data_IF_915832946109
#
_entry.id   IF_915832946109
#
_cell.length_a   1.000
_cell.length_b   1.000
_cell.length_c   1.000
_cell.angle_alpha   90.00
_cell.angle_beta   90.00
_cell.angle_gamma   90.00
#
_symmetry.space_group_name_H-M   'P 1'
#
loop_
_entity.id
_entity.type
_entity.pdbx_description
1 polymer ?
#
# COMPACT_ATOMS: atom_id res chain seq x y z
N UNK A 1 -48.12 -24.89 1.85
CA UNK A 1 -47.57 -26.26 1.40
C UNK A 1 -47.76 -25.90 -0.18
N UNK A 2 -48.58 -25.56 -0.60
CA UNK A 2 -49.43 -25.63 -2.08
C UNK A 2 -48.13 -24.06 -2.83
N UNK A 3 -47.98 -23.22 -2.42
CA UNK A 3 -47.23 -21.98 -2.46
C UNK A 3 -45.71 -22.41 -2.41
N UNK A 4 -45.33 -22.98 -1.66
CA UNK A 4 -44.04 -23.95 -2.03
C UNK A 4 -43.56 -24.53 -2.75
N UNK A 5 -44.44 -25.40 -3.54
CA UNK A 5 -44.75 -26.49 -4.32
C UNK A 5 -44.62 -25.54 -5.60
N UNK A 6 -45.11 -24.95 -5.92
CA UNK A 6 -45.32 -24.03 -7.03
C UNK A 6 -43.77 -23.00 -7.40
N UNK A 7 -43.41 -22.51 -6.28
CA UNK A 7 -42.22 -21.84 -6.69
C UNK A 7 -40.97 -23.38 -6.71
N UNK A 8 -41.26 -24.47 -6.84
CA UNK A 8 -40.43 -25.33 -6.92
C UNK A 8 -40.64 -25.40 -8.23
N UNK A 9 -41.10 -25.13 -9.21
CA UNK A 9 -41.71 -25.76 -10.94
C UNK A 9 -41.83 -24.66 -12.14
N UNK A 10 -41.98 -23.19 -11.18
CA UNK A 10 -41.50 -22.24 -12.13
C UNK A 10 -41.56 -21.07 -11.16
N UNK A 11 -40.04 -21.00 -11.59
CA UNK A 11 -39.71 -19.29 -11.12
C UNK A 11 -40.00 -18.13 -12.08
N UNK A 12 -41.03 -17.48 -11.76
CA UNK A 12 -41.72 -16.47 -12.50
C UNK A 12 -40.74 -15.52 -12.64
N UNK A 13 -39.79 -15.07 -11.36
CA UNK A 13 -39.00 -13.66 -11.22
C UNK A 13 -37.61 -14.45 -11.57
N UNK A 14 -37.42 -14.41 -12.85
CA UNK A 14 -36.00 -14.86 -13.73
C UNK A 14 -35.95 -13.72 -15.04
N UNK A 15 -34.46 -13.61 -15.03
CA UNK A 15 -34.75 -12.40 -16.47
C UNK A 15 -35.15 -13.49 -17.97
N UNK A 16 -35.75 -13.00 -18.78
CA UNK A 16 -35.59 -14.01 -19.63
C UNK A 16 -34.80 -14.42 -20.42
N UNK A 17 -35.19 -15.27 -20.91
CA UNK A 17 -34.09 -16.06 -22.07
C UNK A 17 -33.17 -15.01 -23.09
N UNK A 18 -34.16 -14.07 -23.51
CA UNK A 18 -33.58 -13.05 -24.62
C UNK A 18 -32.90 -12.03 -23.79
N UNK A 19 -32.54 -11.80 -22.74
CA UNK A 19 -32.16 -10.87 -22.03
C UNK A 19 -30.95 -11.36 -21.62
N UNK A 20 -30.48 -12.76 -22.25
CA UNK A 20 -29.16 -13.56 -21.52
C UNK A 20 -29.15 -13.36 -23.51
N UNK A 21 -29.59 -13.62 -24.41
CA UNK A 21 -28.90 -13.48 -25.88
C UNK A 21 -28.02 -12.68 -25.84
N UNK A 22 -26.88 -13.03 -26.26
CA UNK A 22 -25.81 -12.30 -26.81
C UNK A 22 -25.24 -11.82 -28.13
N UNK A 23 -25.04 -10.58 -28.38
CA UNK A 23 -24.81 -10.13 -29.32
C UNK A 23 -23.37 -9.20 -29.29
N UNK A 24 -23.17 -9.36 -30.92
CA UNK A 24 -21.53 -8.45 -31.07
C UNK A 24 -21.41 -7.27 -30.47
N UNK A 25 -20.99 -6.74 -29.68
CA UNK A 25 -20.82 -5.37 -29.09
C UNK A 25 -19.43 -4.66 -29.57
N UNK A 26 -19.28 -3.83 -30.90
CA UNK A 26 -18.45 -3.44 -31.14
C UNK A 26 -17.45 -2.55 -29.93
N UNK A 27 -17.67 -2.10 -28.97
CA UNK A 27 -17.24 -1.32 -27.78
C UNK A 27 -17.65 -2.03 -26.53
N UNK A 28 -18.06 -3.07 -26.53
CA UNK A 28 -18.01 -3.77 -25.68
C UNK A 28 -17.09 -5.03 -25.71
N UNK A 29 -16.48 -5.16 -26.39
CA UNK A 29 -15.05 -6.04 -26.62
C UNK A 29 -15.73 -7.59 -26.28
N UNK A 30 -16.46 -7.71 -27.82
CA UNK A 30 -16.94 -8.95 -27.43
C UNK A 30 -18.66 -9.19 -28.03
N UNK A 31 -19.26 -10.35 -27.21
CA UNK A 31 -20.56 -10.86 -26.92
C UNK A 31 -21.31 -10.82 -26.36
N UNK A 32 -22.23 -9.84 -26.15
CA UNK A 32 -22.65 -8.86 -24.45
C UNK A 32 -23.78 -9.15 -24.81
N UNK A 33 -24.94 -9.03 -23.73
CA UNK A 33 -26.36 -9.11 -23.75
C UNK A 33 -26.88 -7.75 -23.81
N UNK A 34 -27.90 -7.55 -24.92
CA UNK A 34 -27.98 -6.06 -25.17
C UNK A 34 -28.35 -4.86 -24.14
N UNK A 35 -28.79 -4.96 -22.93
CA UNK A 35 -28.58 -4.33 -22.50
C UNK A 35 -27.20 -3.83 -21.21
N UNK A 36 -25.78 -4.71 -21.56
CA UNK A 36 -24.64 -4.37 -21.53
C UNK A 36 -23.77 -3.79 -22.82
N UNK A 37 -24.53 -3.54 -24.01
CA UNK A 37 -23.73 -2.69 -24.58
C UNK A 37 -23.39 -1.56 -24.88
N UNK A 38 -22.48 -1.09 -24.61
CA UNK A 38 -21.70 0.39 -24.40
C UNK A 38 -22.26 1.60 -25.80
N UNK A 39 -22.37 2.79 -25.17
CA UNK A 39 -21.99 3.64 -26.35
C UNK A 39 -20.70 4.57 -26.35
N UNK A 40 -20.42 4.06 -25.03
CA UNK A 40 -18.94 4.74 -24.49
C UNK A 40 -17.78 4.12 -23.64
N UNK A 41 -16.68 4.57 -23.86
CA UNK A 41 -15.53 3.18 -22.75
C UNK A 41 -14.96 4.78 -22.03
N UNK A 42 -14.84 4.50 -20.52
CA UNK A 42 -14.16 5.13 -19.81
C UNK A 42 -12.95 4.39 -19.15
N UNK A 43 -11.63 4.56 -19.23
CA UNK A 43 -10.31 4.43 -18.69
C UNK A 43 -10.32 4.88 -16.91
N UNK A 44 -10.41 3.78 -16.21
CA UNK A 44 -10.29 4.16 -14.56
C UNK A 44 -8.82 3.23 -14.46
N UNK A 45 -8.81 3.79 -12.93
CA UNK A 45 -7.43 2.47 -12.22
C UNK A 45 -8.25 2.24 -10.97
N UNK A 46 -8.25 0.79 -11.02
CA UNK A 46 -8.28 0.32 -9.99
C UNK A 46 -8.54 1.04 -7.91
N UNK A 47 -8.81 1.22 -7.19
CA UNK A 47 -9.30 1.61 -6.19
C UNK A 47 -9.24 1.09 -4.94
N UNK A 48 -8.64 -0.49 -5.54
CA UNK A 48 -8.46 -1.44 -3.66
C UNK A 48 -7.06 -1.21 -3.34
N UNK A 49 -6.09 -2.28 -3.94
CA UNK A 49 -4.76 -2.11 -3.49
C UNK A 49 -3.93 -1.66 -4.07
N UNK A 50 -2.56 -1.33 -3.99
CA UNK A 50 -1.57 -0.83 -4.68
C UNK A 50 -0.77 -0.97 -6.04
N UNK A 51 -1.23 -2.39 -7.09
CA UNK A 51 -1.12 -2.76 -8.42
C UNK A 51 -1.65 -1.54 -9.03
N UNK A 52 -2.68 -0.99 -9.13
CA UNK A 52 -3.14 0.21 -9.90
C UNK A 52 -3.33 -0.30 -11.04
N UNK A 53 -4.07 -1.88 -10.90
CA UNK A 53 -4.88 -2.36 -12.38
C UNK A 53 -5.85 -1.32 -12.97
N UNK A 54 -5.49 -1.55 -14.42
CA UNK A 54 -6.74 -0.35 -15.48
C UNK A 54 -7.83 -0.80 -16.10
N UNK A 55 -9.16 -0.55 -15.59
CA UNK A 55 -10.28 -1.21 -16.06
C UNK A 55 -11.04 -0.06 -17.14
N UNK A 56 -11.81 -0.89 -18.28
CA UNK A 56 -12.48 -0.05 -18.74
C UNK A 56 -13.89 -0.14 -18.69
N UNK A 57 -14.30 1.12 -18.00
CA UNK A 57 -15.66 0.81 -17.53
C UNK A 57 -16.87 1.31 -19.45
N UNK A 58 -17.63 0.09 -19.14
CA UNK A 58 -18.65 0.81 -20.71
C UNK A 58 -19.28 1.02 -20.09
N UNK A 59 -19.85 2.51 -20.33
CA UNK A 59 -20.92 3.69 -20.50
C UNK A 59 -22.03 3.10 -21.28
N UNK A 60 -23.16 3.80 -20.90
CA UNK A 60 -24.53 3.46 -21.59
C UNK A 60 -25.25 4.80 -21.21
N UNK A 61 -24.75 6.06 -21.93
CA UNK A 61 -25.94 7.62 -21.91
C UNK A 61 -24.18 7.81 -20.17
N UNK A 62 -25.06 7.91 -19.17
CA UNK A 62 -24.45 8.53 -17.90
C UNK A 62 -24.17 7.26 -16.76
N UNK A 63 -24.47 5.86 -17.39
CA UNK A 63 -24.34 4.84 -16.31
C UNK A 63 -23.29 3.66 -16.29
N UNK A 64 -22.66 3.56 -15.57
CA UNK A 64 -21.57 2.59 -15.94
C UNK A 64 -22.61 1.10 -15.89
N UNK A 65 -22.29 0.84 -17.51
CA UNK A 65 -23.22 -0.84 -17.17
C UNK A 65 -22.07 -1.72 -17.55
N UNK A 66 -21.01 -2.05 -17.99
CA UNK A 66 -20.18 -3.06 -16.95
C UNK A 66 -18.69 -2.51 -16.95
N UNK A 67 -18.01 -3.67 -16.88
CA UNK A 67 -16.29 -2.99 -16.51
C UNK A 67 -15.91 -4.46 -16.77
N UNK A 68 -14.90 -4.11 -18.13
CA UNK A 68 -13.64 -5.07 -18.21
C UNK A 68 -11.99 -4.57 -17.79
N UNK A 69 -11.09 -5.61 -17.49
CA UNK A 69 -9.91 -5.52 -17.19
C UNK A 69 -9.54 -4.65 -18.52
N UNK A 70 -8.51 -3.66 -18.63
CA UNK A 70 -7.76 -2.84 -19.68
C UNK A 70 -7.04 -3.84 -20.55
N UNK A 71 -7.16 -4.27 -21.55
CA UNK A 71 -6.24 -5.13 -22.46
C UNK A 71 -4.63 -5.09 -22.77
N UNK A 72 -4.18 -3.39 -23.19
CA UNK A 72 -2.90 -2.63 -23.83
C UNK A 72 -2.29 -2.45 -22.07
N UNK A 73 -2.87 -2.40 -21.60
CA UNK A 73 -1.92 -1.65 -20.20
C UNK A 73 -1.38 -2.74 -19.07
N UNK A 74 0.14 -2.17 -18.89
CA UNK A 74 1.52 -3.03 -18.44
C UNK A 74 1.55 -3.55 -17.22
N UNK A 75 0.44 -3.24 -16.59
CA UNK A 75 0.00 -3.84 -14.95
C UNK A 75 -0.55 -4.65 -15.37
N UNK A 76 -2.00 -4.72 -15.60
CA UNK A 76 -2.59 -6.08 -15.20
C UNK A 76 -2.49 -6.88 -16.42
N UNK A 77 -2.11 -6.53 -17.88
CA UNK A 77 -2.52 -6.92 -18.62
C UNK A 77 -4.05 -7.58 -19.77
N UNK A 78 -4.48 -7.02 -18.81
CA UNK A 78 -6.10 -7.44 -19.35
C UNK A 78 -6.88 -8.39 -18.39
N UNK A 79 -6.10 -8.84 -17.17
CA UNK A 79 -6.85 -9.41 -15.84
C UNK A 79 -6.84 -8.16 -14.89
N UNK A 80 -7.61 -9.33 -14.27
CA UNK A 80 -8.32 -8.48 -12.68
C UNK A 80 -8.87 -9.58 -11.85
N UNK A 81 -8.61 -9.51 -10.41
CA UNK A 81 -9.11 -9.84 -9.08
C UNK A 81 -10.44 -9.38 -9.22
N UNK A 82 -11.39 -10.62 -8.23
CA UNK A 82 -12.39 -10.24 -8.00
C UNK A 82 -12.77 -8.78 -7.46
N UNK A 83 -11.71 -8.10 -6.51
CA UNK A 83 -12.18 -6.72 -6.72
C UNK A 83 -12.30 -5.46 -7.43
N UNK A 84 -11.43 -6.01 -8.58
CA UNK A 84 -11.67 -5.19 -9.60
C UNK A 84 -12.84 -5.36 -10.76
N UNK A 85 -12.90 -6.70 -10.51
CA UNK A 85 -14.22 -6.88 -11.28
C UNK A 85 -15.63 -6.38 -10.74
N UNK A 86 -15.38 -6.42 -9.84
CA UNK A 86 -16.81 -5.73 -8.97
C UNK A 86 -16.56 -4.61 -8.27
N UNK A 87 -15.75 -2.92 -9.22
CA UNK A 87 -15.67 -2.13 -8.66
C UNK A 87 -16.58 -0.87 -8.42
N UNK A 88 -17.59 -1.39 -9.23
CA UNK A 88 -18.95 -0.65 -9.62
C UNK A 88 -20.06 -1.13 -8.47
N UNK A 89 -19.53 -1.99 -7.57
CA UNK A 89 -20.93 -2.80 -7.11
C UNK A 89 -21.24 -2.26 -5.68
N UNK A 90 -19.90 -1.21 -5.52
CA UNK A 90 -20.27 -0.28 -3.66
C UNK A 90 -21.01 1.25 -4.65
N UNK A 91 -20.75 1.38 -5.75
CA UNK A 91 -21.54 2.54 -5.86
C UNK A 91 -23.27 2.54 -6.29
N UNK A 92 -23.52 1.52 -6.41
CA UNK A 92 -25.02 0.54 -6.39
C UNK A 92 -25.63 0.60 -4.76
N UNK A 93 -24.61 0.84 -4.18
CA UNK A 93 -24.66 0.18 -2.41
C UNK A 93 -26.21 1.31 -1.98
N UNK A 94 -27.30 0.55 -1.11
CA UNK A 94 -28.40 1.07 -0.70
C UNK A 94 -28.05 2.12 0.26
N UNK A 95 -26.95 2.01 1.21
CA UNK A 95 -26.56 2.90 2.28
C UNK A 95 -25.56 3.76 1.62
N UNK A 96 -25.13 3.83 0.63
CA UNK A 96 -24.05 5.07 -0.51
C UNK A 96 -24.81 6.25 0.57
N UNK A 97 -23.73 7.07 0.81
CA UNK A 97 -23.85 8.42 1.40
C UNK A 97 -23.49 8.78 0.41
N UNK A 98 -25.19 9.85 -0.03
CA UNK A 98 -24.85 10.97 -1.19
C UNK A 98 -25.73 12.25 -0.50
N UNK A 99 -25.94 12.53 0.62
CA UNK A 99 -26.57 13.70 1.19
C UNK A 99 -25.70 13.54 2.65
N UNK A 100 -25.27 15.43 3.19
CA UNK A 100 -24.92 15.72 3.98
C UNK A 100 -25.59 15.49 4.90
N UNK A 101 -25.46 15.11 6.97
CA UNK A 101 -25.84 14.53 7.97
C UNK A 101 -25.11 15.35 8.80
N UNK A 102 -26.09 15.80 9.84
CA UNK A 102 -25.48 16.02 10.92
C UNK A 102 -26.05 15.46 12.49
N UNK A 103 -25.80 15.55 13.47
CA UNK A 103 -26.14 14.85 14.75
C UNK A 103 -26.90 16.07 15.25
N UNK A 104 -28.50 15.94 15.23
CA UNK A 104 -28.81 17.10 16.47
C UNK A 104 -28.34 17.15 17.77
N UNK A 105 -29.11 17.81 18.58
CA UNK A 105 -28.82 17.34 19.99
C UNK A 105 -29.10 16.03 20.96
N UNK A 106 -30.21 15.56 20.54
CA UNK A 106 -30.40 14.17 20.88
C UNK A 106 -29.75 12.84 20.45
N UNK A 107 -28.60 13.50 19.64
CA UNK A 107 -28.04 12.37 18.59
C UNK A 107 -28.11 11.72 17.56
N UNK A 108 -29.35 12.00 16.73
CA UNK A 108 -29.89 11.66 15.77
C UNK A 108 -29.43 12.16 14.54
N UNK A 109 -29.38 11.61 13.24
CA UNK A 109 -29.10 12.41 11.73
C UNK A 109 -30.00 13.18 11.63
N UNK A 110 -29.50 14.02 11.37
CA UNK A 110 -30.82 14.71 9.90
C UNK A 110 -29.91 15.47 8.96
N UNK A 111 -30.80 15.47 8.11
CA UNK A 111 -29.83 15.74 6.47
C UNK A 111 -29.85 17.61 6.56
N UNK A 112 -29.03 17.39 5.47
CA UNK A 112 -28.38 19.24 5.46
C UNK A 112 -28.66 19.22 4.12
N UNK A 113 -28.53 20.29 3.67
CA UNK A 113 -27.81 21.11 2.19
C UNK A 113 -26.91 21.15 1.99
N UNK A 114 -25.94 20.75 1.07
CA UNK A 114 -24.27 21.16 1.02
C UNK A 114 -23.56 22.16 1.32
N UNK A 115 -24.91 23.45 1.14
CA UNK A 115 -24.25 24.72 2.14
C UNK A 115 -24.24 24.83 2.89
N UNK A 116 -25.28 24.67 4.01
CA UNK A 116 -25.74 24.34 5.45
C UNK A 116 -24.42 23.68 5.95
N UNK A 117 -24.13 22.46 5.31
CA UNK A 117 -23.22 21.70 6.07
C UNK A 117 -21.86 22.28 5.51
N UNK A 118 -21.64 22.66 4.95
CA UNK A 118 -20.12 23.70 4.91
C UNK A 118 -20.18 24.69 6.08
N UNK A 119 -20.99 25.46 5.74
CA UNK A 119 -21.36 26.60 6.85
C UNK A 119 -20.90 26.05 8.35
N UNK A 120 -21.69 25.31 8.53
CA UNK A 120 -21.73 24.22 10.27
C UNK A 120 -20.12 23.38 9.88
N UNK A 121 -19.71 23.24 9.48
CA UNK A 121 -18.00 22.45 9.21
C UNK A 121 -17.54 23.79 9.78
N UNK A 122 -17.06 25.07 8.47
CA UNK A 122 -16.59 26.11 9.08
C UNK A 122 -16.42 26.79 10.20
N UNK A 123 -17.65 27.46 10.30
CA UNK A 123 -18.09 28.11 11.61
C UNK A 123 -17.78 27.57 13.15
N UNK A 124 -17.79 26.07 13.49
CA UNK A 124 -17.52 25.36 14.20
C UNK A 124 -15.88 24.91 14.24
N UNK A 125 -15.22 24.54 13.01
CA UNK A 125 -13.77 24.41 13.81
C UNK A 125 -13.23 25.92 13.58
N UNK A 126 -13.86 27.43 12.95
CA UNK A 126 -13.00 28.38 13.19
C UNK A 126 -13.51 28.71 14.93
N UNK A 127 -14.49 28.48 15.39
CA UNK A 127 -14.79 28.67 16.94
C UNK A 127 -14.06 28.01 17.68
N UNK A 128 -13.75 26.32 17.42
CA UNK A 128 -12.86 25.75 18.13
C UNK A 128 -11.50 26.37 18.08
N UNK A 129 -10.88 27.02 16.53
CA UNK A 129 -9.44 27.33 16.54
C UNK A 129 -9.17 28.60 17.51
N UNK A 130 -10.62 29.67 17.41
CA UNK A 130 -10.45 30.71 18.12
C UNK A 130 -10.10 30.67 19.89
N UNK A 131 -11.00 29.74 20.00
CA UNK A 131 -10.65 29.40 21.52
C UNK A 131 -9.59 28.78 22.05
N UNK A 132 -9.01 27.68 21.35
CA UNK A 132 -8.67 26.59 21.98
C UNK A 132 -6.89 26.77 20.62
N UNK A 133 -6.56 27.76 19.81
CA UNK A 133 -5.62 27.53 19.00
C UNK A 133 -5.86 26.98 17.61
N UNK A 134 -5.29 27.13 17.03
CA UNK A 134 -4.95 26.32 15.74
C UNK A 134 -4.68 24.87 15.79
N UNK A 135 -3.69 24.26 16.74
CA UNK A 135 -3.31 23.45 16.69
C UNK A 135 -4.65 22.14 17.63
N UNK A 136 -5.64 23.16 18.10
CA UNK A 136 -6.62 22.18 18.39
C UNK A 136 -7.75 21.46 17.72
N UNK A 137 -7.52 21.54 16.21
CA UNK A 137 -7.99 20.59 15.16
C UNK A 137 -7.25 19.43 14.30
N UNK A 138 -7.77 18.75 14.07
CA UNK A 138 -6.68 17.76 12.85
C UNK A 138 -7.60 17.06 11.80
N UNK A 139 -7.16 17.10 10.81
CA UNK A 139 -7.90 16.31 9.90
C UNK A 139 -6.88 14.43 9.92
N UNK A 140 -7.76 13.51 9.00
CA UNK A 140 -7.08 12.53 8.72
C UNK A 140 -7.76 12.31 7.28
N UNK A 141 -6.13 12.04 6.35
CA UNK A 141 -6.22 11.37 4.86
C UNK A 141 -6.49 10.39 4.43
N UNK A 142 -6.19 9.69 3.92
CA UNK A 142 -6.67 8.67 3.38
C UNK A 142 -5.49 8.29 1.93
N UNK A 143 -4.97 6.87 2.00
CA UNK A 143 -4.35 6.84 0.75
C UNK A 143 -5.32 6.08 -0.50
N UNK A 144 -7.18 6.22 -0.35
CA UNK A 144 -8.06 5.46 -1.28
C UNK A 144 -8.75 6.90 -2.09
N UNK A 145 -8.76 8.00 -2.02
CA UNK A 145 -9.29 9.31 -2.49
C UNK A 145 -7.79 9.36 -4.35
N UNK A 146 -8.33 10.47 -4.99
CA UNK A 146 -7.22 10.96 -5.61
C UNK A 146 -6.37 11.70 -4.83
N UNK A 147 -4.80 11.72 -6.09
CA UNK A 147 -3.68 12.61 -5.50
C UNK A 147 -4.08 14.13 -5.40
N UNK A 148 -4.55 14.24 -6.73
CA UNK A 148 -5.53 16.17 -6.34
C UNK A 148 -6.05 16.31 -5.47
N UNK A 149 -6.74 15.67 -5.09
CA UNK A 149 -8.11 15.68 -3.81
C UNK A 149 -6.85 15.73 -2.25
N UNK A 150 -6.19 14.60 -2.06
CA UNK A 150 -5.27 14.42 -0.81
C UNK A 150 -4.20 16.07 -0.95
N UNK A 151 -3.91 16.80 -1.91
CA UNK A 151 -3.02 17.89 -2.32
C UNK A 151 -4.19 18.70 -1.76
N UNK A 152 -5.52 18.89 -2.43
CA UNK A 152 -6.27 19.80 -1.79
C UNK A 152 -6.58 20.02 -0.21
N UNK A 153 -6.85 18.85 0.25
CA UNK A 153 -7.55 18.19 1.32
C UNK A 153 -6.23 19.25 2.29
N UNK A 154 -4.91 18.65 2.27
CA UNK A 154 -3.77 18.85 2.91
C UNK A 154 -3.55 20.29 3.04
N UNK A 155 -3.26 21.13 1.47
CA UNK A 155 -3.36 22.08 1.79
C UNK A 155 -4.21 23.49 2.36
N UNK A 156 -5.48 22.86 2.62
CA UNK A 156 -6.77 23.78 2.56
C UNK A 156 -6.69 23.99 4.29
N UNK A 157 -6.33 22.53 5.04
CA UNK A 157 -6.42 22.08 6.52
C UNK A 157 -4.89 22.89 6.99
N UNK A 158 -3.92 22.54 6.22
CA UNK A 158 -2.69 23.47 6.95
C UNK A 158 -2.25 24.62 6.37
N UNK A 159 -2.54 24.88 4.93
CA UNK A 159 -1.87 26.58 4.50
C UNK A 159 -3.58 27.46 4.83
N UNK A 160 -4.29 26.91 4.26
CA UNK A 160 -5.56 27.69 4.39
C UNK A 160 -6.39 28.09 6.15
N UNK A 161 -6.73 26.71 6.48
CA UNK A 161 -7.33 26.98 8.02
C UNK A 161 -6.02 26.90 9.06
N UNK A 162 -4.95 26.33 8.76
CA UNK A 162 -3.55 26.94 9.48
C UNK A 162 -3.77 25.79 10.53
N UNK A 163 -4.15 24.63 10.48
CA UNK A 163 -4.12 23.16 11.33
C UNK A 163 -2.43 23.14 11.44
N UNK A 164 -2.12 22.68 12.55
CA UNK A 164 -1.08 22.12 12.81
C UNK A 164 -0.60 20.52 12.34
N UNK A 165 -2.46 19.78 12.89
CA UNK A 165 -2.16 18.04 13.05
C UNK A 165 -2.92 17.65 11.68
N UNK A 166 -2.64 16.74 11.22
CA UNK A 166 -2.91 16.03 10.24
C UNK A 166 -2.21 14.81 10.42
N UNK A 167 -2.83 13.41 9.73
CA UNK A 167 -2.15 12.03 9.50
C UNK A 167 -3.08 11.72 8.14
N UNK A 168 -2.56 10.66 7.93
CA UNK A 168 -3.09 9.49 7.02
C UNK A 168 -3.12 8.09 7.95
N UNK A 169 -4.34 6.96 7.63
CA UNK A 169 -4.11 5.75 7.33
C UNK A 169 -3.20 4.93 7.03
N UNK A 170 -2.17 5.62 6.15
CA UNK A 170 -0.92 4.96 5.48
C UNK A 170 0.07 5.00 6.44
N UNK A 171 0.14 5.54 7.49
CA UNK A 171 1.00 5.63 8.26
C UNK A 171 0.81 4.08 9.21
N UNK A 172 0.32 3.77 9.14
CA UNK A 172 -0.26 2.49 10.02
C UNK A 172 0.07 1.24 9.14
N UNK A 173 0.76 1.22 8.26
CA UNK A 173 0.68 0.44 6.82
C UNK A 173 2.28 0.58 6.47
N UNK A 174 2.64 1.74 5.91
CA UNK A 174 3.95 2.41 4.79
C UNK A 174 4.97 2.83 5.78
N UNK A 175 4.42 3.30 7.00
CA UNK A 175 5.65 4.45 7.55
C UNK A 175 7.31 3.79 7.84
N UNK A 176 6.74 2.56 8.09
CA UNK A 176 8.09 1.60 8.36
C UNK A 176 8.85 1.63 7.04
N UNK A 177 8.62 1.15 5.50
CA UNK A 177 9.09 0.75 4.34
C UNK A 177 9.50 2.27 4.00
N UNK A 178 8.78 3.09 4.72
CA UNK A 178 9.21 4.58 4.23
C UNK A 178 10.83 5.41 4.35
N UNK A 179 10.39 4.96 6.23
CA UNK A 179 11.91 5.34 6.67
C UNK A 179 12.52 4.34 6.67
N UNK A 180 12.48 3.01 6.21
CA UNK A 180 13.45 2.28 6.38
C UNK A 180 14.32 2.85 4.47
N UNK A 181 13.46 3.27 3.63
CA UNK A 181 14.08 3.51 2.27
C UNK A 181 14.57 5.07 2.79
N UNK A 182 14.14 5.79 3.44
CA UNK A 182 14.98 7.30 2.97
C UNK A 182 15.94 6.89 4.42
N UNK A 183 16.17 6.41 5.27
CA UNK A 183 17.08 5.89 6.07
C UNK A 183 18.67 5.02 4.78
N UNK A 184 17.77 4.45 4.05
CA UNK A 184 19.18 3.60 3.60
C UNK A 184 18.92 3.93 2.09
N UNK A 185 18.62 4.81 1.31
CA UNK A 185 18.39 4.97 0.01
C UNK A 185 18.48 6.74 -0.50
N UNK A 186 17.83 7.11 0.66
CA UNK A 186 17.65 8.93 0.82
C UNK A 186 16.35 9.09 0.28
N UNK A 187 15.50 8.18 -0.13
CA UNK A 187 13.97 8.88 -1.32
C UNK A 187 13.42 7.64 -0.73
N UNK A 188 11.63 8.09 -0.35
CA UNK A 188 10.90 6.62 -0.05
C UNK A 188 9.60 6.11 -1.31
N UNK A 189 10.99 5.29 -1.91
CA UNK A 189 10.00 4.69 -3.17
C UNK A 189 11.11 3.15 -3.44
N UNK A 190 10.23 2.05 -3.21
CA UNK A 190 10.70 0.84 -3.50
C UNK A 190 10.77 0.99 -4.97
N UNK A 191 12.36 -0.08 -5.03
CA UNK A 191 13.00 0.15 -6.18
C UNK A 191 12.25 -0.88 -7.35
N UNK A 192 11.54 -0.94 -7.30
CA UNK A 192 10.80 -2.14 -8.15
C UNK A 192 9.94 -2.06 -9.71
N UNK A 193 9.95 -2.84 -10.78
CA UNK A 193 8.77 -3.02 -11.61
C UNK A 193 8.62 -4.20 -11.53
N UNK A 194 6.83 -4.28 -11.91
CA UNK A 194 5.80 -5.44 -11.88
C UNK A 194 7.31 -6.76 -12.61
N UNK A 195 8.06 -6.03 -13.78
CA UNK A 195 8.90 -6.78 -14.26
C UNK A 195 9.75 -8.05 -13.72
N UNK A 196 10.12 -6.91 -12.71
CA UNK A 196 11.27 -7.82 -11.49
C UNK A 196 10.90 -9.37 -11.04
N UNK A 197 9.77 -9.57 -10.75
CA UNK A 197 8.57 -10.67 -10.73
C UNK A 197 9.17 -11.48 -11.35
N UNK A 198 9.28 -11.48 -13.14
CA UNK A 198 9.42 -11.98 -13.89
C UNK A 198 10.53 -12.42 -14.54
N UNK A 199 11.57 -11.64 -13.84
CA UNK A 199 12.91 -11.80 -14.43
C UNK A 199 13.92 -12.44 -13.24
N UNK A 200 13.37 -12.59 -12.15
CA UNK A 200 13.86 -13.20 -10.80
C UNK A 200 14.83 -14.34 -11.17
N UNK A 201 15.18 -15.40 -10.46
CA UNK A 201 16.27 -16.95 -10.29
C UNK A 201 15.46 -17.14 -8.60
N UNK A 202 15.52 -16.30 -8.08
CA UNK A 202 15.00 -16.56 -6.70
C UNK A 202 14.16 -14.97 -5.77
N UNK A 203 13.17 -15.56 -5.64
CA UNK A 203 12.20 -14.43 -5.37
C UNK A 203 11.86 -14.97 -3.29
N UNK A 204 11.96 -13.82 -2.50
CA UNK A 204 11.63 -14.13 -1.57
C UNK A 204 10.97 -13.21 -0.64
N UNK A 205 9.66 -13.83 -0.79
CA UNK A 205 8.62 -12.81 0.28
C UNK A 205 8.44 -13.72 1.91
N UNK A 206 8.59 -12.08 1.97
CA UNK A 206 8.87 -12.03 3.94
C UNK A 206 7.85 -11.21 4.39
N UNK A 207 6.91 -11.86 5.55
CA UNK A 207 5.01 -11.55 5.63
C UNK A 207 4.66 -10.86 4.75
N UNK A 208 4.49 -11.58 4.15
CA UNK A 208 3.61 -11.22 2.44
C UNK A 208 3.05 -12.56 1.44
N UNK A 209 1.80 -11.96 1.08
CA UNK A 209 0.68 -13.35 0.63
C UNK A 209 -0.02 -12.72 -0.52
N UNK A 210 1.52 -12.42 -1.51
CA UNK A 210 0.31 -11.82 -3.03
C UNK A 210 -0.27 -12.15 -3.86
N UNK A 211 -1.09 -13.36 -3.25
CA UNK A 211 -1.63 -14.52 -3.85
C UNK A 211 -3.17 -14.13 -3.35
N UNK A 212 -3.02 -13.72 -2.57
CA UNK A 212 -4.32 -12.93 -2.04
C UNK A 212 -4.79 -11.46 -1.86
N UNK A 213 -3.62 -10.72 -1.46
CA UNK A 213 -3.47 -9.28 -1.16
C UNK A 213 -3.22 -8.13 -2.46
N UNK A 214 -2.20 -8.93 -3.63
CA UNK A 214 -1.77 -8.61 -4.45
C UNK A 214 -1.96 -9.49 -5.89
N UNK A 215 -3.21 -10.16 -5.90
CA UNK A 215 -3.29 -11.26 -7.38
C UNK A 215 -2.76 -10.89 -8.98
N UNK A 216 -2.67 -9.60 -8.89
CA UNK A 216 -2.11 -9.11 -10.86
C UNK A 216 -0.42 -9.46 -9.96
N UNK A 217 0.38 -9.27 -9.05
CA UNK A 217 1.80 -9.17 -8.67
C UNK A 217 1.98 -11.00 -8.52
N UNK A 218 0.78 -11.75 -7.79
CA UNK A 218 1.23 -13.28 -7.72
C UNK A 218 1.20 -13.65 -9.14
N UNK A 219 0.18 -13.19 -10.40
CA UNK A 219 0.52 -13.31 -11.53
C UNK A 219 2.12 -13.33 -12.05
N UNK A 220 2.20 -12.18 -12.53
CA UNK A 220 3.58 -11.92 -12.63
C UNK A 220 4.69 -13.03 -12.29
N UNK A 221 4.58 -13.33 -11.16
CA UNK A 221 5.44 -14.43 -10.78
C UNK A 221 5.12 -15.80 -11.03
N UNK A 222 4.18 -16.07 -11.57
CA UNK A 222 3.20 -17.31 -12.27
C UNK A 222 4.17 -17.04 -13.97
N UNK A 223 3.99 -15.88 -14.55
CA UNK A 223 4.64 -15.68 -16.03
C UNK A 223 5.97 -15.92 -16.03
N UNK A 224 6.56 -15.93 -14.87
CA UNK A 224 8.12 -15.76 -14.57
C UNK A 224 8.83 -17.41 -15.61
N UNK A 225 9.40 -17.01 -16.06
CA UNK A 225 10.15 -18.05 -17.26
C UNK A 225 11.53 -18.78 -16.87
N UNK A 226 11.86 -17.89 -15.50
CA UNK A 226 13.41 -18.74 -14.99
C UNK A 226 13.06 -19.34 -14.22
N UNK A 227 11.61 -20.50 -13.88
CA UNK A 227 11.58 -21.06 -12.91
C UNK A 227 12.11 -20.68 -11.63
N UNK A 228 11.95 -19.77 -11.01
CA UNK A 228 12.03 -18.94 -9.61
C UNK A 228 12.23 -19.85 -8.67
N UNK A 229 13.21 -20.21 -7.80
CA UNK A 229 13.15 -20.05 -6.48
C UNK A 229 12.17 -19.90 -5.58
N UNK A 230 11.16 -19.86 -5.15
CA UNK A 230 10.26 -19.29 -4.59
C UNK A 230 10.67 -19.38 -2.81
N UNK A 231 10.70 -18.49 -2.14
CA UNK A 231 11.01 -19.14 -1.08
C UNK A 231 9.95 -17.95 0.05
N UNK A 232 9.28 -18.74 0.59
CA UNK A 232 8.33 -17.61 1.95
C UNK A 232 8.61 -18.04 3.07
N UNK A 233 8.97 -16.53 3.92
CA UNK A 233 9.22 -16.58 5.32
C UNK A 233 8.08 -15.91 5.87
N UNK A 234 7.24 -16.92 6.49
CA UNK A 234 5.90 -16.60 7.30
C UNK A 234 5.68 -17.49 8.19
N UNK A 235 5.45 -16.54 9.46
CA UNK A 235 4.68 -18.20 10.34
C UNK A 235 3.46 -18.12 10.19
N UNK A 236 2.77 -18.08 9.02
CA UNK A 236 2.04 -18.52 8.49
C UNK A 236 1.66 -19.70 7.70
N UNK A 237 1.23 -20.91 7.31
CA UNK A 237 1.02 -21.67 5.77
C UNK A 237 0.08 -20.79 4.90
N UNK A 238 0.26 -19.86 4.30
CA UNK A 238 -0.12 -18.88 3.44
C UNK A 238 -0.42 -19.12 2.08
N UNK A 239 -1.50 -18.93 1.33
CA UNK A 239 -1.44 -19.44 0.32
C UNK A 239 -0.46 -18.91 -0.94
N UNK A 240 0.42 -17.94 -0.71
CA UNK A 240 1.87 -18.03 -1.20
C UNK A 240 2.87 -18.82 -0.59
N UNK A 241 2.46 -19.03 0.43
CA UNK A 241 3.40 -20.26 1.39
C UNK A 241 2.95 -21.68 0.25
N UNK A 242 2.20 -22.27 0.45
CA UNK A 242 1.38 -23.46 -0.11
C UNK A 242 1.52 -23.31 -1.45
N UNK A 243 2.19 -22.21 -2.63
CA UNK A 243 2.64 -22.42 -3.68
C UNK A 243 4.42 -22.50 -3.88
N UNK A 244 4.89 -22.19 -2.51
CA UNK A 244 6.38 -21.67 -2.94
C UNK A 244 7.03 -23.16 -2.72
N UNK A 245 8.28 -22.62 -3.43
CA UNK A 245 9.20 -24.18 -3.20
C UNK A 245 10.00 -23.98 -1.77
N UNK A 246 9.66 -23.03 -0.93
CA UNK A 246 10.55 -23.16 0.11
C UNK A 246 9.65 -22.64 0.98
N UNK A 247 9.15 -22.77 2.41
CA UNK A 247 8.40 -22.15 3.66
C UNK A 247 9.04 -22.14 4.72
N UNK A 248 9.62 -21.14 5.15
CA UNK A 248 10.10 -20.73 6.53
C UNK A 248 9.33 -20.07 7.51
N UNK A 249 8.66 -21.29 8.20
CA UNK A 249 8.00 -20.92 9.12
C UNK A 249 7.86 -20.47 10.49
N UNK A 250 8.71 -19.40 10.85
CA UNK A 250 9.38 -18.92 11.43
C UNK A 250 8.90 -18.35 13.04
N UNK A 251 9.17 -18.42 14.14
CA UNK A 251 8.64 -18.07 15.06
C UNK A 251 7.98 -16.77 14.60
N UNK A 252 6.49 -15.80 15.05
CA UNK A 252 6.10 -14.80 15.37
C UNK A 252 7.23 -13.43 15.77
N UNK A 253 7.09 -12.56 14.75
CA UNK A 253 8.18 -11.02 15.48
C UNK A 253 10.24 -12.45 15.60
N UNK A 254 10.27 -13.01 15.51
CA UNK A 254 12.02 -13.44 15.13
C UNK A 254 12.56 -12.84 13.96
N UNK A 255 11.81 -12.32 12.95
CA UNK A 255 12.37 -11.69 11.74
C UNK A 255 13.34 -11.31 11.34
N UNK A 256 13.57 -10.54 12.32
CA UNK A 256 15.12 -9.24 12.67
C UNK A 256 16.27 -10.29 12.84
N UNK A 257 15.76 -11.50 13.84
CA UNK A 257 16.98 -12.03 14.42
C UNK A 257 17.29 -13.37 13.58
N UNK A 258 16.55 -13.52 12.74
CA UNK A 258 16.51 -14.62 11.59
C UNK A 258 17.40 -14.26 10.33
N UNK A 259 16.84 -12.55 9.46
CA UNK A 259 17.61 -12.25 8.52
C UNK A 259 19.24 -11.74 9.19
N UNK A 260 19.46 -11.53 10.25
CA UNK A 260 20.51 -11.06 11.15
C UNK A 260 21.41 -12.52 10.91
N UNK A 261 20.53 -13.75 11.34
CA UNK A 261 21.75 -14.61 11.41
C UNK A 261 22.12 -14.96 9.95
N UNK A 262 20.62 -15.14 8.48
CA UNK A 262 21.16 -14.87 7.53
C UNK A 262 22.14 -14.28 6.85
N UNK A 263 22.51 -12.81 7.50
CA UNK A 263 23.47 -11.68 7.24
C UNK A 263 24.35 -12.51 7.81
N UNK A 264 24.58 -13.07 9.00
CA UNK A 264 26.07 -13.39 9.75
C UNK A 264 26.87 -14.79 8.97
N UNK A 265 25.85 -15.51 8.69
CA UNK A 265 26.33 -16.62 7.71
C UNK A 265 27.00 -16.07 6.53
N UNK A 266 26.06 -14.91 5.88
CA UNK A 266 26.94 -14.70 4.34
C UNK A 266 28.29 -14.15 4.42
N UNK A 267 28.55 -13.56 6.04
CA UNK A 267 29.52 -12.60 6.26
C UNK A 267 30.81 -13.53 6.65
N UNK A 268 30.10 -14.62 6.92
CA UNK A 268 31.54 -15.52 7.49
C UNK A 268 32.14 -16.32 6.47
N UNK A 269 30.87 -16.68 5.55
CA UNK A 269 31.13 -17.82 4.05
C UNK A 269 31.92 -16.99 3.16
N UNK A 270 32.10 -15.38 3.28
CA UNK A 270 32.36 -14.78 2.80
C UNK A 270 31.38 -14.71 1.07
N UNK A 271 30.42 -14.87 1.16
CA UNK A 271 29.07 -15.07 0.15
C UNK A 271 28.79 -13.43 0.21
N UNK A 272 29.40 -12.91 -0.06
CA UNK A 272 29.11 -11.35 -0.31
C UNK A 272 29.74 -10.55 -1.38
N UNK A 273 29.09 -9.38 -1.99
CA UNK A 273 29.95 -8.40 -3.07
C UNK A 273 31.09 -7.88 -2.57
N UNK A 274 32.38 -8.04 -1.84
CA UNK A 274 32.86 -7.42 -1.52
C UNK A 274 33.22 -5.35 -2.27
N UNK A 275 33.59 -5.67 -3.54
CA UNK A 275 33.63 -4.34 -4.19
C UNK A 275 32.29 -3.73 -4.32
N UNK A 276 31.27 -4.75 -4.25
CA UNK A 276 30.11 -3.75 -4.49
C UNK A 276 29.73 -2.49 -3.20
N UNK A 277 29.93 -3.50 -2.16
CA UNK A 277 30.12 -3.08 -0.44
C UNK A 277 31.02 -1.84 -0.80
N UNK A 278 32.30 -2.28 -0.58
CA UNK A 278 33.13 -0.65 -1.10
C UNK A 278 33.31 0.28 -1.74
N UNK A 279 32.68 0.53 -3.11
CA UNK A 279 31.96 1.29 -3.80
C UNK A 279 30.93 2.06 -3.79
N UNK A 280 29.45 1.56 -2.90
CA UNK A 280 28.12 1.60 -3.46
C UNK A 280 27.35 1.74 -1.66
N UNK A 281 28.10 1.45 -0.43
CA UNK A 281 27.40 1.71 0.19
C UNK A 281 28.89 1.83 1.77
N UNK A 282 27.96 2.49 2.60
CA UNK A 282 28.57 3.20 4.12
C UNK A 282 28.41 2.11 5.38
N UNK A 283 29.13 2.14 6.37
CA UNK A 283 28.81 1.43 7.66
C UNK A 283 28.56 -0.46 7.56
N UNK A 284 29.35 -0.68 6.79
CA UNK A 284 29.48 -2.51 6.43
C UNK A 284 30.07 -2.78 7.65
N UNK A 285 31.62 -2.39 7.82
CA UNK A 285 32.27 -2.81 9.11
C UNK A 285 31.82 -2.81 10.50
N UNK A 286 30.53 -1.64 10.79
CA UNK A 286 29.95 -1.80 12.38
C UNK A 286 28.58 -2.72 12.44
N UNK A 287 28.06 -2.59 11.17
CA UNK A 287 27.03 -3.72 10.36
C UNK A 287 27.52 -5.28 10.83
N UNK A 288 28.37 -5.72 9.96
CA UNK A 288 29.25 -6.87 10.30
C UNK A 288 29.41 -7.34 11.47
N UNK A 289 30.03 -6.36 12.10
CA UNK A 289 30.64 -6.29 13.99
C UNK A 289 29.47 -6.70 14.57
N UNK A 290 28.26 -5.93 14.68
CA UNK A 290 26.61 -6.35 14.85
C UNK A 290 26.18 -7.03 14.45
N UNK A 291 26.46 -7.81 13.80
CA UNK A 291 25.58 -8.99 12.65
C UNK A 291 26.52 -10.25 13.43
N UNK A 292 27.23 -10.38 13.80
CA UNK A 292 28.44 -11.22 13.98
C UNK A 292 27.69 -12.16 15.64
N UNK A 293 27.20 -11.28 16.41
CA UNK A 293 26.07 -12.19 17.38
C UNK A 293 25.17 -12.64 16.99
N UNK A 294 24.91 -12.66 16.02
CA UNK A 294 23.45 -13.39 16.03
C UNK A 294 24.13 -14.78 15.39
N UNK A 295 24.51 -15.99 15.86
CA UNK A 295 24.98 -17.33 15.41
C UNK A 295 23.18 -17.96 15.15
N UNK A 296 23.50 -19.08 13.88
CA UNK A 296 22.85 -20.06 13.70
C UNK A 296 21.98 -20.78 14.63
N UNK A 297 22.72 -20.89 15.27
CA UNK A 297 22.09 -21.78 16.97
C UNK A 297 21.13 -20.64 17.40
N UNK A 298 21.39 -19.51 17.66
CA UNK A 298 20.72 -18.41 18.01
C UNK A 298 19.45 -17.90 17.50
N UNK A 299 19.80 -18.02 16.29
CA UNK A 299 18.30 -17.66 15.48
C UNK A 299 17.34 -19.10 15.24
N UNK A 300 18.52 -20.38 15.09
CA UNK A 300 17.36 -21.27 15.25
C UNK A 300 16.80 -21.67 16.31
N UNK A 301 17.00 -21.18 17.55
CA UNK A 301 16.37 -21.19 19.11
C UNK A 301 14.94 -20.50 19.14
N UNK A 302 15.65 -19.06 18.39
CA UNK A 302 14.46 -18.53 18.52
C UNK A 302 13.37 -18.00 17.69
N UNK A 303 13.74 -18.31 16.41
CA UNK A 303 12.72 -18.23 15.30
C UNK A 303 12.04 -19.90 14.72
N UNK A 304 12.73 -21.14 15.28
CA UNK A 304 11.90 -22.28 15.33
C UNK A 304 12.50 -23.05 14.38
N UNK A 305 13.38 -22.32 13.08
CA UNK A 305 14.06 -22.73 11.82
C UNK A 305 15.26 -24.08 12.58
N UNK A 306 15.57 -24.87 11.57
CA UNK A 306 17.01 -25.67 11.87
C UNK A 306 17.88 -24.52 11.47
N UNK A 307 19.10 -24.67 12.09
CA UNK A 307 20.24 -24.41 11.77
C UNK A 307 20.49 -24.82 10.26
N UNK A 308 20.28 -26.29 9.76
CA UNK A 308 21.06 -26.66 8.02
C UNK A 308 20.09 -25.49 7.38
N UNK A 309 18.91 -25.17 7.78
CA UNK A 309 17.64 -24.98 7.06
C UNK A 309 18.51 -23.11 6.63
N UNK A 310 18.85 -22.51 7.34
CA UNK A 310 19.15 -21.23 8.02
C UNK A 310 20.68 -21.32 6.88
N UNK A 311 21.43 -22.06 6.77
CA UNK A 311 22.63 -22.41 5.76
C UNK A 311 21.92 -22.46 4.59
N UNK A 312 20.89 -23.55 4.54
CA UNK A 312 20.05 -23.64 3.14
C UNK A 312 19.81 -22.43 2.22
N UNK A 313 19.12 -21.12 3.04
CA UNK A 313 18.72 -20.18 2.97
C UNK A 313 19.82 -19.13 2.07
N UNK A 314 20.63 -19.22 3.33
CA UNK A 314 22.04 -18.20 2.60
C UNK A 314 22.94 -18.91 1.84
N UNK A 315 22.94 -20.24 1.23
CA UNK A 315 23.20 -20.20 -0.05
C UNK A 315 22.59 -20.73 -1.46
N UNK A 316 21.01 -20.48 -1.14
CA UNK A 316 20.17 -20.15 -2.07
C UNK A 316 20.66 -18.44 -2.57
N UNK A 317 20.65 -18.04 -1.32
CA UNK A 317 20.94 -15.74 -1.74
C UNK A 317 22.27 -15.77 -2.26
N UNK A 318 23.16 -16.84 -1.51
CA UNK A 318 24.47 -16.75 -2.61
C UNK A 318 24.80 -16.78 -4.11
N UNK A 319 23.76 -18.28 -4.34
CA UNK A 319 24.14 -18.74 -5.75
C UNK A 319 22.93 -18.21 -6.69
N UNK A 320 22.10 -17.43 -6.54
CA UNK A 320 21.11 -17.06 -7.09
C UNK A 320 21.45 -15.71 -7.77
N UNK A 321 21.50 -15.64 -9.29
CA UNK A 321 22.03 -14.48 -9.71
C UNK A 321 20.84 -12.79 -9.89
N UNK A 322 19.93 -13.21 -9.84
CA UNK A 322 18.65 -11.89 -9.72
C UNK A 322 17.79 -12.68 -8.70
N UNK A 323 18.64 -12.52 -7.65
CA UNK A 323 17.57 -12.46 -6.01
C UNK A 323 16.62 -11.17 -6.11
N UNK A 324 15.59 -11.39 -5.49
CA UNK A 324 14.89 -10.53 -5.51
C UNK A 324 13.66 -10.98 -4.01
N UNK A 325 13.99 -9.81 -3.33
CA UNK A 325 12.90 -9.71 -1.63
C UNK A 325 12.02 -8.58 -1.63
N UNK A 326 10.88 -9.40 -1.42
CA UNK A 326 9.72 -8.49 -1.26
C UNK A 326 9.12 -9.08 -0.08
N UNK A 327 8.14 -7.72 0.77
CA UNK A 327 7.51 -7.51 2.30
C UNK A 327 6.34 -6.63 2.07
N UNK A 328 5.50 -7.26 3.22
CA UNK A 328 4.54 -6.31 3.30
C UNK A 328 3.99 -6.31 5.08
N UNK A 329 2.90 -6.27 5.38
CA UNK A 329 2.42 -5.73 6.89
C UNK A 329 3.29 -6.91 7.81
N UNK A 330 3.34 -8.04 7.16
CA UNK A 330 4.18 -8.64 8.45
C UNK A 330 5.37 -8.39 9.12
N UNK A 331 5.96 -7.75 7.99
CA UNK A 331 6.91 -7.07 8.53
C UNK A 331 7.12 -5.30 8.96
N UNK A 332 5.64 -4.67 7.82
CA UNK A 332 6.02 -3.11 8.72
C UNK A 332 4.99 -2.96 10.08
N UNK A 333 4.12 -3.75 10.47
CA UNK A 333 3.42 -4.04 11.57
C UNK A 333 3.80 -4.63 12.44
N UNK A 334 5.53 -3.86 13.34
CA UNK A 334 5.64 -4.65 14.30
C UNK A 334 6.79 -3.49 15.14
N UNK A 335 7.52 -4.00 16.28
CA UNK A 335 7.93 -3.21 17.12
C UNK A 335 9.52 -2.73 16.43
N UNK A 336 9.78 -3.66 15.98
CA UNK A 336 11.39 -3.78 15.61
C UNK A 336 11.26 -3.23 13.63
N UNK A 337 9.90 -2.84 13.18
CA UNK A 337 9.77 -3.21 11.86
C UNK A 337 10.78 -2.43 10.84
N UNK A 338 11.43 -1.57 11.18
CA UNK A 338 12.08 -0.27 10.82
C UNK A 338 13.32 -1.32 10.26
N UNK A 339 13.81 -1.35 11.54
CA UNK A 339 15.51 -2.33 11.43
C UNK A 339 14.96 -3.40 10.52
N UNK A 340 13.81 -4.32 10.93
CA UNK A 340 13.73 -5.67 9.79
C UNK A 340 13.58 -5.09 8.36
N UNK A 341 12.84 -4.11 8.05
CA UNK A 341 13.30 -3.38 6.80
C UNK A 341 14.61 -3.27 6.19
N UNK A 342 15.53 -2.77 6.90
CA UNK A 342 16.91 -2.32 6.79
C UNK A 342 17.62 -3.95 6.83
N UNK A 343 17.56 -4.62 7.25
CA UNK A 343 17.88 -5.78 7.04
C UNK A 343 17.51 -6.76 5.94
N UNK A 344 16.38 -6.75 5.56
CA UNK A 344 16.19 -7.13 4.01
C UNK A 344 16.85 -6.23 2.50
N UNK A 345 17.00 -4.92 3.35
CA UNK A 345 17.79 -4.13 2.69
C UNK A 345 19.01 -4.48 2.33
N UNK A 346 19.89 -4.63 3.83
CA UNK A 346 21.40 -4.88 3.63
C UNK A 346 21.54 -6.02 3.35
N UNK A 347 20.86 -7.30 3.09
CA UNK A 347 20.83 -8.28 2.49
C UNK A 347 21.30 -8.62 1.01
N UNK A 348 20.45 -7.58 0.49
CA UNK A 348 20.52 -6.94 -1.34
C UNK A 348 21.97 -6.39 -1.12
N UNK A 349 22.15 -5.56 -0.54
CA UNK A 349 23.42 -4.72 -0.75
C UNK A 349 24.39 -5.66 -0.60
N UNK A 350 24.90 -6.33 0.31
CA UNK A 350 25.92 -7.07 0.81
C UNK A 350 26.40 -8.25 -0.08
N UNK A 351 25.11 -8.88 -0.87
CA UNK A 351 25.01 -9.79 -2.01
C UNK A 351 25.11 -8.84 -3.41
N UNK A 352 24.58 -7.81 -3.62
CA UNK A 352 24.94 -6.49 -5.05
C UNK A 352 23.08 -7.47 -5.48
N UNK A 353 22.41 -7.60 -5.05
CA UNK A 353 21.22 -8.17 -5.55
C UNK A 353 20.57 -6.50 -5.65
N UNK A 354 20.93 -5.34 -6.15
CA UNK A 354 19.98 -4.28 -6.41
C UNK A 354 20.65 -3.52 -7.47
N UNK A 355 19.40 -2.70 -8.13
CA UNK A 355 19.65 -2.07 -9.26
C UNK A 355 20.00 -2.20 -10.91
N UNK A 356 19.70 -4.15 -10.86
CA UNK A 356 19.19 -4.65 -11.83
C UNK A 356 18.45 -5.51 -11.99
N UNK A 357 17.88 -5.81 -13.25
CA UNK A 357 16.40 -6.56 -13.57
C UNK A 357 16.29 -7.90 -12.50
N UNK A 358 14.73 -8.09 -11.75
CA UNK A 358 14.97 -9.30 -11.41
C UNK A 358 15.86 -9.35 -9.73
N UNK A 359 16.15 -7.99 -9.50
CA UNK A 359 16.67 -7.71 -7.61
C UNK A 359 16.26 -6.39 -7.26
N UNK A 360 16.47 -6.49 -5.72
CA UNK A 360 15.70 -5.29 -4.98
C UNK A 360 15.33 -5.95 -3.84
N UNK A 361 15.04 -4.52 -2.69
CA UNK A 361 14.57 -4.86 -1.53
C UNK A 361 13.06 -4.57 -1.36
N UNK A 362 11.91 -4.72 -1.92
CA UNK A 362 10.38 -4.71 -2.29
C UNK A 362 9.93 -4.54 -1.29
N UNK A 363 9.24 -3.00 -1.12
CA UNK A 363 7.90 -3.02 -0.38
C UNK A 363 6.61 -3.43 -1.14
N UNK A 364 5.91 -3.77 -1.23
CA UNK A 364 4.50 -3.87 -1.83
C UNK A 364 3.65 -2.87 -0.95
N UNK A 365 3.17 -2.26 -1.25
CA UNK A 365 2.20 -1.12 -1.06
C UNK A 365 0.80 -1.57 -0.95
N UNK A 366 -0.06 -1.17 0.27
CA UNK A 366 -1.34 -1.61 0.77
C UNK A 366 -2.37 -1.15 -0.44
N UNK A 367 -2.80 0.53 -0.17
CA UNK A 367 -3.53 0.85 -0.75
C UNK A 367 -3.50 1.58 -2.10
N UNK A 368 -4.40 1.70 -3.27
CA UNK A 368 -4.16 2.38 -4.39
C UNK A 368 -3.41 3.11 -4.21
N UNK A 369 -3.48 4.71 -3.39
CA UNK A 369 -2.99 5.80 -3.28
C UNK A 369 -1.86 6.10 -2.43
N UNK A 370 -1.79 4.83 -2.00
CA UNK A 370 -0.76 5.28 -0.37
C UNK A 370 0.59 6.32 -0.62
N UNK A 371 1.06 5.89 -1.94
CA UNK A 371 2.47 7.22 -2.41
C UNK A 371 1.87 8.12 -2.20
N UNK A 372 0.87 8.78 -3.18
CA UNK A 372 -0.07 10.15 -2.80
C UNK A 372 -0.14 10.43 -1.87
N UNK A 373 -0.37 10.11 -1.02
CA UNK A 373 -0.86 10.27 0.62
C UNK A 373 0.69 10.97 1.23
N UNK A 374 2.05 9.71 0.85
CA UNK A 374 3.26 10.17 1.78
C UNK A 374 3.50 11.16 1.27
N UNK A 375 3.63 11.15 0.12
CA UNK A 375 4.32 12.36 -1.21
C UNK A 375 3.83 13.93 -0.69
N UNK A 376 2.68 13.75 -0.94
CA UNK A 376 1.15 14.57 -1.39
C UNK A 376 -0.06 15.09 -0.64
N UNK A 377 -0.33 14.61 0.52
CA UNK A 377 -1.47 14.87 1.73
C UNK A 377 -0.45 16.10 2.70
N UNK A 378 0.53 16.31 2.60
CA UNK A 378 1.14 17.65 3.51
C UNK A 378 0.36 17.10 5.03
N UNK A 379 1.01 15.23 5.09
CA UNK A 379 0.48 14.84 6.74
C UNK A 379 1.94 14.61 7.34
N UNK A 380 2.42 13.73 6.64
CA UNK A 380 4.16 13.56 7.86
C UNK A 380 5.32 14.17 6.97
N UNK A 381 4.86 14.74 5.80
CA UNK A 381 6.26 15.74 4.66
C UNK A 381 5.19 16.61 4.21
N UNK A 382 5.90 17.92 3.61
CA UNK A 382 5.58 18.41 2.89
C UNK A 382 5.41 18.35 1.44
N UNK A 383 4.64 18.88 0.65
CA UNK A 383 4.79 18.24 -0.88
C UNK A 383 5.76 18.42 -1.13
N UNK A 384 5.09 17.12 -2.00
CA UNK A 384 6.79 16.27 -3.12
C UNK A 384 7.46 15.49 -1.91
N UNK A 385 7.10 15.29 -0.96
CA UNK A 385 8.18 14.47 0.13
C UNK A 385 9.22 15.49 1.15
N UNK A 386 9.35 16.61 0.61
CA UNK A 386 10.35 17.95 1.31
C UNK A 386 9.51 17.55 3.04
N UNK A 387 10.87 18.42 3.63
CA UNK A 387 10.81 18.69 5.02
C UNK A 387 10.05 19.25 5.66
N UNK A 388 8.77 19.88 6.71
CA UNK A 388 8.28 21.01 7.31
C UNK A 388 9.35 21.61 8.29
N UNK A 389 10.29 20.72 8.79
CA UNK A 389 11.42 21.53 9.22
C UNK A 389 12.69 22.54 8.57
N UNK A 390 12.92 22.27 7.26
CA UNK A 390 13.35 23.09 6.66
C UNK A 390 13.24 24.04 6.23
N UNK A 391 13.58 25.08 6.54
CA UNK A 391 13.35 26.42 6.04
C UNK A 391 13.35 26.83 4.22
N UNK A 392 14.44 25.78 3.54
CA UNK A 392 14.34 26.08 2.50
C UNK A 392 13.53 25.34 1.85
N UNK A 393 12.99 24.25 2.18
CA UNK A 393 12.03 23.41 1.71
C UNK A 393 11.14 24.09 1.62
N UNK A 394 10.69 24.79 2.91
CA UNK A 394 9.12 25.50 2.69
C UNK A 394 9.37 27.09 2.13
N UNK A 395 10.44 27.64 1.74
CA UNK A 395 10.70 28.40 0.86
C UNK A 395 10.05 27.97 -0.16
N UNK A 396 11.02 26.90 -0.71
CA UNK A 396 10.40 26.05 -1.80
C UNK A 396 9.22 26.15 -2.45
N UNK A 397 8.78 25.43 -1.92
CA UNK A 397 7.29 24.93 -1.69
C UNK A 397 5.78 26.18 -1.64
N UNK A 398 6.40 27.03 -0.96
CA UNK A 398 5.44 28.34 -0.96
C UNK A 398 6.08 28.92 -1.97
N UNK A 399 6.83 29.55 -2.77
CA UNK A 399 7.33 30.02 -3.87
C UNK A 399 6.29 29.38 -5.30
N UNK A 400 6.62 27.46 -5.41
CA UNK A 400 5.28 27.11 -6.40
C UNK A 400 4.03 27.36 -5.73
N UNK A 401 3.49 27.41 -4.80
CA UNK A 401 1.97 27.25 -4.58
C UNK A 401 1.71 28.87 -4.53
N UNK A 402 2.50 29.98 -4.71
CA UNK A 402 2.50 31.57 -4.52
C UNK A 402 2.01 31.99 -3.03
N UNK A 403 2.04 31.14 -2.06
CA UNK A 403 2.01 31.83 -0.80
C UNK A 403 2.97 31.94 -0.09
N UNK A 404 2.47 32.70 1.22
CA UNK A 404 3.49 32.91 2.21
C UNK A 404 3.91 32.34 3.04
N UNK A 405 5.32 31.90 3.05
CA UNK A 405 5.53 30.77 3.72
C UNK A 405 5.65 31.15 4.99
N UNK A 406 5.22 31.76 5.41
CA UNK A 406 4.36 31.52 6.92
C UNK A 406 3.26 30.96 7.15
N UNK A 407 2.69 30.57 6.17
CA UNK A 407 1.48 29.97 6.39
C UNK A 407 1.41 28.03 6.36
N UNK A 408 3.13 27.94 6.14
CA UNK A 408 3.38 26.40 6.18
C UNK A 408 3.79 26.27 7.59
N UNK A 409 3.60 25.80 8.23
CA UNK A 409 3.36 25.01 9.53
C UNK A 409 5.40 25.10 9.94
N UNK A 410 5.98 25.12 10.64
CA UNK A 410 7.39 24.72 11.03
C UNK A 410 7.63 23.41 11.84
N UNK A 411 6.93 22.64 11.87
CA UNK A 411 7.05 21.37 12.62
C UNK A 411 5.89 20.43 12.33
N UNK A 412 6.54 19.01 12.26
CA UNK A 412 5.88 18.37 11.88
C UNK A 412 4.99 17.69 12.76
N UNK A 413 3.58 17.01 11.99
CA UNK A 413 2.36 17.02 13.11
C UNK A 413 2.88 15.49 13.84
N UNK A 414 1.57 15.33 14.87
CA UNK A 414 1.40 14.17 15.68
C UNK A 414 1.41 13.22 14.56
N UNK A 415 2.10 11.72 15.19
CA UNK A 415 1.17 10.65 14.33
C UNK A 415 -0.16 10.49 14.98
N UNK A 416 -0.56 9.53 13.88
CA UNK A 416 -2.50 9.18 13.81
C UNK A 416 -2.64 8.51 14.68
N UNK A 417 -1.36 7.98 16.27
CA UNK A 417 -2.18 7.58 17.33
C UNK A 417 -2.42 8.71 18.06
N UNK A 418 -1.10 9.53 17.93
CA UNK A 418 -1.29 10.70 18.80
C UNK A 418 -2.09 11.68 18.93
N UNK A 419 -2.22 11.97 17.53
CA UNK A 419 -3.77 12.18 17.30
C UNK A 419 -5.00 11.97 17.98
N UNK A 420 -5.45 10.97 18.16
CA UNK A 420 -6.41 9.66 18.67
C UNK A 420 -6.01 10.34 20.16
N UNK A 421 -4.95 9.91 20.97
CA UNK A 421 -4.51 10.34 22.33
C UNK A 421 -4.97 11.83 23.05
N UNK A 422 -4.35 12.79 21.95
CA UNK A 422 -4.87 13.90 21.89
C UNK A 422 -6.14 14.54 22.17
N UNK A 423 -7.11 13.99 21.43
CA UNK A 423 -8.50 14.12 20.47
C UNK A 423 -9.17 13.32 22.18
N UNK A 424 -8.79 12.08 22.67
CA UNK A 424 -8.97 11.29 24.02
C UNK A 424 -8.61 12.00 25.15
N UNK A 425 -7.79 13.01 25.08
CA UNK A 425 -6.92 14.16 26.49
C UNK A 425 -7.41 15.46 26.39
N UNK A 426 -8.50 15.89 25.28
CA UNK A 426 -9.23 16.76 25.13
C UNK A 426 -8.44 18.22 24.50
N UNK A 427 -7.05 17.77 23.63
CA UNK A 427 -6.50 18.40 23.27
C UNK A 427 -6.91 19.44 22.00
N UNK A 428 -7.20 17.64 21.23
CA UNK A 428 -7.93 18.40 20.15
C UNK A 428 -9.28 18.05 19.90
N UNK A 429 -10.08 18.91 19.48
CA UNK A 429 -11.43 19.50 19.74
C UNK A 429 -12.14 19.22 18.82
N UNK A 430 -11.56 19.14 17.18
CA UNK A 430 -12.09 19.03 15.77
C UNK A 430 -11.29 17.94 15.09
N UNK A 431 -11.95 17.23 14.36
CA UNK A 431 -11.09 16.00 13.44
C UNK A 431 -12.08 15.84 12.51
#
# INVERSE_FOLDING_TARGET
MKEKIQNLFYQTEGKFTEELALSYSEKGQGYLPERLHPDGIIKTVCGFCSTGCSLDVHMRGNEAVNLVPTGDYPVNLGEACPKGWESLTPLKASDRAVIPLQRDEKGNFVTLSWHDAMTAFVDNFTKIQQRYGKDSVAFLSTGQIPTEEMVMLGSLAKFGMGMLHGDGNTRQCMATAATAYKESFGFDAPPFTYKDFEESDVIVFVGANPCIAHPIMWERVQMNRNDPEIIVIDPRKTETAMAATRHYAITPKSDLIFLYAIASILIQEGWIKKDYIKKFTRGFEDFKTHVAQYTPETASRISGIAVEDLYTLARIIHRGERVSFWWTMGVNQSYEAVRTAQAIINLTLMTGNIGRPGTGANSITGQCNAMGSRLFSNTTNLLGGHNFESPEDRKKVAKILNIDVNKIPTENSLAYDQIIEAVAAGKIKGL
#
